data_IF_341722408549
#
_entry.id   IF_341722408549
#
_cell.length_a   1.000
_cell.length_b   1.000
_cell.length_c   1.000
_cell.angle_alpha   90.00
_cell.angle_beta   90.00
_cell.angle_gamma   90.00
#
_symmetry.space_group_name_H-M   'P 1'
#
loop_
_entity.id
_entity.type
_entity.pdbx_description
1 polymer ?
#
# COMPACT_ATOMS: atom_id res chain seq x y z
N UNK A 1 15.62 32.12 21.92
CA UNK A 1 14.63 31.25 20.85
C UNK A 1 15.06 30.67 20.22
N UNK A 2 15.99 29.09 20.18
CA UNK A 2 16.49 28.45 18.86
C UNK A 2 15.66 28.01 17.82
N UNK A 3 15.00 28.54 17.00
CA UNK A 3 13.98 28.18 15.82
C UNK A 3 14.14 27.07 15.05
N UNK A 4 13.31 25.92 15.47
CA UNK A 4 12.41 25.39 13.80
C UNK A 4 13.29 24.63 13.40
N UNK A 5 14.09 23.29 13.57
CA UNK A 5 14.14 22.45 12.49
C UNK A 5 13.40 22.20 11.57
N UNK A 6 13.43 22.06 10.12
CA UNK A 6 12.71 22.00 9.05
C UNK A 6 12.85 20.27 9.29
N UNK A 7 10.79 20.71 9.54
CA UNK A 7 10.35 19.54 9.23
C UNK A 7 10.24 19.16 7.56
N UNK A 8 10.77 18.37 7.40
CA UNK A 8 10.89 17.62 6.33
C UNK A 8 9.64 16.28 6.78
N UNK A 9 8.55 16.17 6.23
CA UNK A 9 7.70 14.94 6.70
C UNK A 9 7.89 14.07 5.45
N UNK A 10 7.84 13.32 5.22
CA UNK A 10 7.78 12.10 4.45
C UNK A 10 6.50 12.18 3.77
N UNK A 11 5.72 12.55 2.60
CA UNK A 11 4.69 12.10 2.24
C UNK A 11 4.26 10.90 1.25
N UNK A 12 3.31 9.85 2.42
CA UNK A 12 3.12 8.59 1.62
C UNK A 12 1.64 9.31 1.10
N UNK A 13 1.42 8.92 0.07
CA UNK A 13 0.32 8.70 -1.37
C UNK A 13 -0.05 7.42 -1.18
N UNK A 14 -1.84 7.42 -1.15
CA UNK A 14 -2.35 6.16 -1.80
C UNK A 14 -3.41 6.34 -2.65
N UNK A 15 -4.03 5.13 -3.25
CA UNK A 15 -4.87 5.21 -3.93
C UNK A 15 -5.93 4.13 -3.83
N UNK A 16 -7.28 4.57 -3.98
CA UNK A 16 -8.52 3.27 -3.46
C UNK A 16 -9.39 4.03 -5.10
N UNK A 17 -10.19 2.12 -5.86
CA UNK A 17 -11.43 2.35 -5.94
C UNK A 17 -12.56 2.17 -5.28
N UNK A 18 -13.26 3.95 -5.73
CA UNK A 18 -14.34 3.74 -4.22
C UNK A 18 -15.40 4.39 -4.90
N UNK A 19 -15.38 5.08 -6.50
CA UNK A 19 -16.47 5.10 -7.07
C UNK A 19 -17.35 4.72 -7.95
N UNK A 20 -16.27 4.27 -9.00
CA UNK A 20 -16.53 3.40 -9.82
C UNK A 20 -15.48 2.17 -9.83
N UNK A 21 -16.12 0.96 -10.76
CA UNK A 21 -14.70 0.19 -11.06
C UNK A 21 -13.72 0.64 -12.09
N UNK A 22 -11.90 0.27 -11.84
CA UNK A 22 -11.71 1.25 -12.60
C UNK A 22 -11.32 2.62 -12.61
N UNK A 23 -12.06 3.63 -11.67
CA UNK A 23 -11.70 4.96 -11.29
C UNK A 23 -10.89 4.75 -9.41
N UNK A 24 -10.04 5.40 -9.46
CA UNK A 24 -9.13 5.73 -8.62
C UNK A 24 -9.38 7.03 -8.37
N UNK A 25 -9.55 7.55 -6.68
CA UNK A 25 -9.32 8.75 -6.19
C UNK A 25 -7.68 8.51 -5.39
N UNK A 26 -7.68 9.41 -5.03
CA UNK A 26 -6.17 9.62 -3.80
C UNK A 26 -5.84 10.71 -2.77
N UNK A 27 -4.86 10.12 -1.77
CA UNK A 27 -4.90 10.76 -1.17
C UNK A 27 -3.75 11.05 -0.21
N UNK A 28 -3.51 11.40 1.00
CA UNK A 28 -1.62 11.35 0.81
C UNK A 28 -1.83 11.10 2.92
N UNK A 29 -0.74 10.91 3.18
CA UNK A 29 -0.35 11.08 4.94
C UNK A 29 0.97 11.41 5.02
N UNK A 30 1.04 12.89 6.18
CA UNK A 30 2.50 12.91 6.35
C UNK A 30 2.97 11.56 7.31
N UNK A 31 4.22 11.35 7.27
CA UNK A 31 4.77 10.69 7.77
C UNK A 31 6.06 10.95 8.58
N UNK A 32 6.69 10.81 9.83
CA UNK A 32 7.82 11.44 10.31
C UNK A 32 8.90 10.59 9.41
N UNK A 33 10.22 11.38 8.99
CA UNK A 33 11.22 10.42 8.29
C UNK A 33 11.51 9.99 9.15
N UNK A 34 11.99 8.30 8.19
CA UNK A 34 12.80 7.16 9.56
C UNK A 34 11.97 6.66 10.16
N UNK A 35 10.80 6.84 9.71
CA UNK A 35 9.84 5.95 10.58
C UNK A 35 9.58 5.31 9.82
N UNK A 36 9.59 3.43 10.21
CA UNK A 36 9.13 2.74 9.06
C UNK A 36 7.21 2.89 9.00
N UNK A 37 6.58 3.09 8.07
CA UNK A 37 5.67 3.10 7.24
C UNK A 37 4.01 2.67 7.94
N UNK A 38 4.35 2.20 9.27
CA UNK A 38 3.32 1.82 10.41
C UNK A 38 2.00 2.19 10.61
N UNK A 39 2.74 3.86 10.70
CA UNK A 39 1.19 4.06 11.31
C UNK A 39 0.45 4.99 9.92
N UNK A 40 1.06 5.15 8.59
CA UNK A 40 0.56 5.57 7.81
C UNK A 40 -0.44 4.71 6.88
N UNK A 41 -0.15 3.68 7.07
CA UNK A 41 -1.41 2.35 6.13
C UNK A 41 -2.53 2.34 7.18
N UNK A 42 -2.35 2.33 8.87
CA UNK A 42 -3.84 2.35 9.03
C UNK A 42 -4.65 3.77 8.22
N UNK A 43 -3.95 4.72 9.05
CA UNK A 43 -4.42 6.15 8.47
C UNK A 43 -5.38 6.28 7.11
N UNK A 44 -3.91 5.76 6.04
CA UNK A 44 -4.98 5.15 4.39
C UNK A 44 -5.42 4.00 4.67
N UNK A 45 -5.63 3.55 5.30
CA UNK A 45 -7.00 2.32 5.49
C UNK A 45 -8.27 3.01 5.84
N UNK A 46 -8.26 3.42 7.03
CA UNK A 46 -9.78 3.91 7.51
C UNK A 46 -9.96 4.96 6.49
N UNK A 47 -9.34 5.77 6.28
CA UNK A 47 -9.87 7.15 4.98
C UNK A 47 -10.78 5.96 3.81
N UNK A 48 -9.73 5.59 3.31
CA UNK A 48 -10.10 4.52 2.15
C UNK A 48 -11.22 3.56 2.31
N UNK A 49 -11.24 2.86 3.26
CA UNK A 49 -12.56 2.25 3.78
C UNK A 49 -14.22 3.40 3.66
N UNK A 50 -13.69 4.01 4.73
CA UNK A 50 -14.84 5.20 4.65
C UNK A 50 -15.61 5.48 3.93
N UNK A 51 -14.48 6.09 2.91
CA UNK A 51 -14.46 6.92 1.39
C UNK A 51 -15.85 5.67 0.40
N UNK A 52 -14.72 4.42 0.44
CA UNK A 52 -15.52 3.32 -0.24
C UNK A 52 -16.95 3.31 0.13
N UNK A 53 -16.95 3.62 1.44
CA UNK A 53 -18.73 2.82 2.32
C UNK A 53 -19.76 4.04 1.92
N UNK A 54 -18.83 5.46 1.68
CA UNK A 54 -19.93 6.32 1.94
C UNK A 54 -20.40 6.54 0.60
N UNK A 55 -19.48 6.32 -0.83
CA UNK A 55 -19.83 6.37 -2.32
C UNK A 55 -20.25 5.23 -2.57
N UNK A 56 -20.03 3.89 -2.83
CA UNK A 56 -20.93 2.87 -2.95
C UNK A 56 -22.37 2.70 -2.12
N UNK A 57 -22.54 3.34 -0.89
CA UNK A 57 -23.47 2.78 0.05
C UNK A 57 -23.40 1.38 0.56
N UNK A 58 -22.26 0.70 0.26
CA UNK A 58 -22.31 -0.75 0.87
C UNK A 58 -20.52 -1.22 1.35
N UNK A 59 -20.03 -1.87 2.34
CA UNK A 59 -19.36 -2.26 2.58
C UNK A 59 -18.27 -3.46 2.01
N UNK A 60 -17.49 -2.75 1.15
CA UNK A 60 -16.32 -4.38 0.84
C UNK A 60 -16.10 -5.30 1.27
N UNK A 61 -16.52 -6.50 0.64
CA UNK A 61 -16.49 -7.34 0.87
C UNK A 61 -14.98 -8.36 0.94
N UNK A 62 -13.90 -7.79 -0.21
CA UNK A 62 -12.56 -8.02 -0.03
C UNK A 62 -12.14 -6.52 -0.82
N UNK A 63 -10.68 -6.52 0.00
CA UNK A 63 -9.92 -5.70 -0.32
C UNK A 63 -7.95 -5.86 -0.92
N UNK A 64 -8.00 -5.58 -2.04
CA UNK A 64 -6.41 -6.07 -2.06
C UNK A 64 -5.57 -4.49 -1.83
N UNK A 65 -4.31 -4.89 -1.34
CA UNK A 65 -3.55 -3.82 -1.08
C UNK A 65 -2.01 -4.12 -2.03
N UNK A 66 -2.18 -3.07 -3.00
CA UNK A 66 -1.10 -2.91 -3.66
C UNK A 66 0.48 -2.49 -2.51
N UNK A 67 1.07 -2.56 -1.54
CA UNK A 67 2.10 -1.93 -0.96
C UNK A 67 3.33 -1.58 -2.02
N UNK A 68 3.39 -0.43 -2.75
CA UNK A 68 4.78 -0.14 -3.60
C UNK A 68 5.84 0.43 -2.75
N UNK A 69 7.32 0.77 -3.29
CA UNK A 69 8.09 0.84 -2.62
C UNK A 69 9.01 1.19 -1.54
N UNK A 70 8.66 0.02 -0.90
CA UNK A 70 9.52 -0.91 0.30
C UNK A 70 10.92 -1.24 -0.54
N UNK A 71 12.34 -1.24 0.20
CA UNK A 71 13.28 -1.79 0.28
C UNK A 71 13.36 -3.14 0.31
N UNK A 72 14.26 -4.28 -0.27
CA UNK A 72 14.16 -5.87 0.02
C UNK A 72 14.00 -6.05 1.55
N UNK A 73 14.90 -5.32 2.29
CA UNK A 73 15.28 -5.24 3.29
C UNK A 73 14.29 -4.59 4.62
N UNK A 74 13.12 -4.20 4.03
CA UNK A 74 11.70 -3.91 5.05
C UNK A 74 11.17 -5.04 4.75
N UNK A 75 11.27 -5.83 4.17
CA UNK A 75 10.16 -7.03 3.68
C UNK A 75 9.82 -7.54 5.20
N UNK A 76 10.71 -8.10 6.17
CA UNK A 76 10.53 -8.46 7.35
C UNK A 76 9.57 -7.48 8.64
N UNK A 77 9.58 -6.16 8.52
CA UNK A 77 8.97 -5.30 8.89
C UNK A 77 7.57 -5.21 8.39
N UNK A 78 7.26 -5.28 7.29
CA UNK A 78 6.26 -5.36 6.72
C UNK A 78 5.10 -6.32 6.89
N UNK A 79 5.93 -7.65 7.07
CA UNK A 79 5.73 -8.69 7.48
C UNK A 79 4.69 -8.43 9.17
N UNK A 80 5.77 -8.16 10.23
CA UNK A 80 5.43 -7.86 11.29
C UNK A 80 4.71 -7.05 12.30
N UNK A 81 4.74 -5.97 11.11
CA UNK A 81 3.92 -4.63 11.27
C UNK A 81 2.78 -3.98 10.74
N UNK A 82 3.57 -4.16 9.55
CA UNK A 82 2.10 -3.40 8.72
C UNK A 82 1.07 -4.54 8.57
N UNK A 83 1.37 -5.37 8.22
CA UNK A 83 0.09 -6.61 7.62
C UNK A 83 -0.58 -6.95 9.35
N UNK A 84 -0.18 -6.92 10.18
CA UNK A 84 -0.96 -6.99 11.36
C UNK A 84 -1.78 -6.06 11.74
N UNK A 85 -0.81 -5.22 11.40
CA UNK A 85 -1.89 -3.67 11.65
C UNK A 85 -3.08 -3.26 10.63
N UNK A 86 -2.86 -3.74 9.29
CA UNK A 86 -3.74 -3.37 8.39
C UNK A 86 -4.69 -4.45 8.80
N UNK A 87 -4.55 -5.78 8.84
CA UNK A 87 -5.78 -6.55 9.70
C UNK A 87 -6.40 -5.70 10.86
N UNK A 88 -5.96 -5.34 11.97
CA UNK A 88 -6.58 -5.32 12.99
C UNK A 88 -7.45 -3.62 12.40
N UNK A 89 -7.16 -3.01 11.82
CA UNK A 89 -7.94 -1.54 10.98
C UNK A 89 -8.93 -2.38 10.40
N UNK A 90 -8.73 -3.26 9.37
CA UNK A 90 -10.10 -3.47 9.01
C UNK A 90 -11.41 -4.65 9.16
N UNK A 91 -10.49 -5.82 10.23
CA UNK A 91 -11.62 -6.04 11.18
C UNK A 91 -12.33 -4.99 12.33
N UNK A 92 -11.88 -3.96 13.07
CA UNK A 92 -12.44 -2.86 13.39
C UNK A 92 -13.58 -2.45 12.87
N UNK A 93 -13.02 -1.89 11.64
CA UNK A 93 -14.09 -1.75 10.61
C UNK A 93 -15.35 -2.97 9.94
N UNK A 94 -14.99 -4.07 9.89
CA UNK A 94 -15.83 -5.03 9.57
C UNK A 94 -14.89 -6.02 9.82
N UNK A 95 -15.19 -7.61 10.61
CA UNK A 95 -14.98 -8.81 10.96
C UNK A 95 -14.85 -9.87 9.49
N UNK A 96 -16.06 -9.37 8.86
CA UNK A 96 -16.41 -10.42 7.07
C UNK A 96 -15.41 -9.92 6.15
N UNK A 97 -14.57 -8.99 6.36
CA UNK A 97 -13.79 -8.21 5.03
C UNK A 97 -12.26 -9.34 4.71
N UNK A 98 -12.00 -9.75 4.15
CA UNK A 98 -11.13 -10.54 3.67
C UNK A 98 -10.10 -9.47 3.12
N UNK A 99 -9.10 -9.67 3.08
CA UNK A 99 -7.77 -8.91 2.51
C UNK A 99 -6.70 -10.09 2.14
N UNK A 100 -6.44 -9.16 1.04
CA UNK A 100 -4.80 -10.01 0.01
C UNK A 100 -3.93 -8.37 0.45
N UNK A 101 -2.94 -8.67 0.82
CA UNK A 101 -1.34 -7.93 0.68
C UNK A 101 -0.66 -8.37 -0.25
N UNK A 102 -0.27 -7.36 -1.58
CA UNK A 102 0.62 -7.81 -1.99
C UNK A 102 1.45 -6.32 -2.15
N UNK A 103 2.94 -6.63 -1.76
CA UNK A 103 4.32 -5.93 -1.81
C UNK A 103 4.84 -5.89 -3.42
N UNK A 104 4.81 -4.70 -3.79
CA UNK A 104 5.26 -4.62 -5.24
C UNK A 104 7.17 -3.83 -5.36
N UNK A 105 7.75 -4.17 -5.79
CA UNK A 105 9.09 -4.13 -5.72
C UNK A 105 9.10 -3.74 -6.87
N UNK A 106 9.58 -2.65 -7.42
CA UNK A 106 9.95 -2.59 -8.55
C UNK A 106 11.28 -2.13 -9.13
N UNK A 107 11.99 -1.33 -8.33
CA UNK A 107 13.66 -1.30 -8.29
C UNK A 107 14.44 -2.48 -7.59
N UNK A 108 14.58 -3.13 -8.71
CA UNK A 108 15.19 -4.72 -8.55
C UNK A 108 16.16 -5.07 -9.64
N UNK A 109 16.87 -6.26 -9.73
CA UNK A 109 18.23 -6.42 -10.07
C UNK A 109 17.84 -7.36 -11.30
N UNK A 110 16.87 -8.19 -10.70
CA UNK A 110 16.18 -9.36 -12.31
C UNK A 110 15.93 -8.60 -13.11
N UNK A 111 16.65 -9.18 -14.18
CA UNK A 111 16.21 -9.05 -15.43
C UNK A 111 15.21 -10.30 -16.27
N UNK A 112 14.66 -10.33 -17.35
CA UNK A 112 14.04 -11.54 -18.05
C UNK A 112 14.47 -11.33 -19.28
N UNK A 113 15.11 -12.21 -20.17
CA UNK A 113 15.62 -11.56 -21.73
C UNK A 113 14.57 -12.75 -22.48
N UNK A 114 14.56 -12.71 -23.66
CA UNK A 114 14.22 -13.23 -24.79
C UNK A 114 14.85 -14.62 -24.95
N UNK A 115 14.69 -15.79 -24.94
CA UNK A 115 15.00 -17.38 -25.22
C UNK A 115 15.39 -16.90 -26.87
N UNK A 116 16.63 -16.70 -27.03
CA UNK A 116 16.87 -17.08 -28.81
C UNK A 116 16.44 -18.40 -28.88
N UNK A 117 15.73 -18.36 -29.95
CA UNK A 117 15.43 -19.67 -30.59
C UNK A 117 16.44 -19.96 -31.75
N UNK A 118 17.42 -21.02 -31.52
CA UNK A 118 18.31 -21.59 -32.28
C UNK A 118 17.80 -21.94 -33.45
N UNK A 119 17.60 -20.99 -34.61
CA UNK A 119 17.05 -21.23 -36.22
C UNK A 119 18.32 -22.71 -36.10
N UNK A 120 17.10 -24.01 -36.37
CA UNK A 120 17.62 -24.99 -36.83
C UNK A 120 18.41 -24.95 -38.18
N UNK A 121 20.09 -25.68 -37.69
CA UNK A 121 20.75 -26.21 -38.87
C UNK A 121 20.11 -26.90 -39.99
N UNK A 122 20.16 -26.09 -40.85
CA UNK A 122 19.82 -26.55 -42.52
C UNK A 122 20.73 -26.42 -43.43
#
# INVERSE_FOLDING_TARGET
>A
MEGKGHLNPQAIGFALSAIVTQEFIGDFVLAPIGQDTKSSIADALKTSLSSFKNNRKKSAKRIVIYRSGPSEGSHSAILAFEIPLARAVIQNFSKIIKFTFIVVIKDHTGRFFKKQESENEL
#
